data_IF_404765078115
#
_entry.id   IF_404765078115
#
_cell.length_a   1.000
_cell.length_b   1.000
_cell.length_c   1.000
_cell.angle_alpha   90.00
_cell.angle_beta   90.00
_cell.angle_gamma   90.00
#
_symmetry.space_group_name_H-M   'P 1'
#
loop_
_entity.id
_entity.type
_entity.pdbx_description
1 polymer ?
#
# COMPACT_ATOMS: atom_id res chain seq x y z
N UNK A 1 14.09 -14.33 3.84
CA UNK A 1 15.13 -14.12 4.43
C UNK A 1 16.15 -15.53 4.84
N UNK A 2 16.05 -16.83 4.82
CA UNK A 2 16.46 -17.83 5.24
C UNK A 2 17.58 -18.27 3.87
N UNK A 3 16.66 -18.30 2.34
CA UNK A 3 17.67 -18.36 1.18
C UNK A 3 18.85 -17.49 0.82
N UNK A 4 18.11 -16.49 1.24
CA UNK A 4 19.29 -14.97 1.44
C UNK A 4 20.31 -14.98 2.00
N UNK A 5 20.27 -15.72 2.87
CA UNK A 5 21.31 -15.52 4.31
C UNK A 5 22.27 -16.91 3.47
N UNK A 6 21.07 -18.16 2.84
CA UNK A 6 22.30 -19.32 2.34
C UNK A 6 23.09 -18.57 1.45
N UNK A 7 22.44 -17.67 0.53
CA UNK A 7 23.33 -17.14 -0.67
C UNK A 7 23.74 -16.10 -0.34
N UNK A 8 24.45 -15.51 1.12
CA UNK A 8 24.84 -14.23 1.58
C UNK A 8 24.01 -12.97 0.15
N UNK A 9 23.15 -13.18 -0.03
CA UNK A 9 22.06 -11.98 -0.70
C UNK A 9 21.66 -10.88 0.25
N UNK A 10 21.78 -9.69 0.07
CA UNK A 10 20.89 -8.60 1.02
C UNK A 10 19.83 -8.69 0.27
N UNK A 11 18.91 -8.39 1.23
CA UNK A 11 17.00 -8.02 1.15
C UNK A 11 16.78 -7.05 1.77
N UNK A 12 16.34 -6.07 0.78
CA UNK A 12 15.13 -4.77 1.77
C UNK A 12 14.12 -5.25 1.63
N UNK A 13 13.37 -4.27 2.90
CA UNK A 13 11.70 -4.14 2.57
C UNK A 13 11.84 -2.98 3.14
N UNK A 14 10.32 -2.56 2.44
CA UNK A 14 9.40 -1.37 2.67
C UNK A 14 7.75 -1.98 2.68
N UNK A 15 7.54 -1.78 4.28
CA UNK A 15 6.58 -1.57 4.72
C UNK A 15 5.22 -0.07 4.23
N UNK A 16 4.51 -0.41 3.28
CA UNK A 16 4.04 0.77 3.04
C UNK A 16 2.77 1.33 3.68
N UNK A 17 2.92 2.41 4.26
CA UNK A 17 1.20 2.86 4.70
C UNK A 17 0.74 4.13 3.89
N UNK A 18 -0.66 3.70 3.99
CA UNK A 18 -1.35 4.94 3.14
C UNK A 18 -2.29 5.39 4.30
N UNK A 19 -2.20 7.38 4.34
CA UNK A 19 -2.91 7.88 5.25
C UNK A 19 -4.19 7.99 5.12
N UNK A 20 -4.80 7.35 5.66
CA UNK A 20 -6.56 7.30 5.69
C UNK A 20 -7.04 6.90 4.16
N UNK A 21 -6.56 5.66 3.86
CA UNK A 21 -6.41 5.17 2.62
C UNK A 21 -8.32 5.11 2.37
N UNK A 22 -8.71 4.57 3.04
CA UNK A 22 -10.14 4.41 2.78
C UNK A 22 -10.93 5.97 2.61
N UNK A 23 -10.44 6.74 3.41
CA UNK A 23 -11.12 7.86 3.38
C UNK A 23 -10.70 8.80 2.28
N UNK A 24 -9.31 9.04 1.61
CA UNK A 24 -9.04 9.67 0.46
C UNK A 24 -9.44 9.27 -0.76
N UNK A 25 -10.00 7.94 -1.23
CA UNK A 25 -10.25 7.38 -2.63
C UNK A 25 -10.95 8.53 -2.95
N UNK A 26 -10.90 9.60 -4.11
CA UNK A 26 -11.35 9.92 -5.15
C UNK A 26 -12.11 9.54 -5.86
N UNK A 27 -13.49 10.06 -5.83
CA UNK A 27 -14.67 8.63 -6.42
C UNK A 27 -14.58 9.13 -8.34
N UNK A 28 -14.43 10.48 -8.43
CA UNK A 28 -14.20 10.36 -9.98
C UNK A 28 -12.55 9.63 -10.55
N UNK A 29 -12.27 9.32 -9.62
CA UNK A 29 -10.72 8.67 -10.32
C UNK A 29 -10.79 7.15 -9.94
N UNK A 30 -11.90 6.85 -8.79
CA UNK A 30 -12.19 5.54 -8.81
C UNK A 30 -12.99 5.20 -10.46
N UNK A 31 -14.36 5.79 -10.62
CA UNK A 31 -14.81 5.36 -11.51
C UNK A 31 -13.95 5.61 -13.24
N UNK A 32 -13.09 6.52 -13.34
CA UNK A 32 -11.94 5.93 -14.11
C UNK A 32 -11.16 5.12 -13.97
N UNK A 33 -10.68 4.64 -12.78
CA UNK A 33 -10.00 3.58 -13.03
C UNK A 33 -10.47 2.16 -13.10
N UNK A 34 -12.15 2.33 -12.82
CA UNK A 34 -12.71 0.90 -12.43
C UNK A 34 -12.92 0.35 -14.15
N UNK A 35 -13.02 2.06 -15.24
CA UNK A 35 -13.11 1.38 -16.44
C UNK A 35 -11.99 1.00 -16.93
N UNK A 36 -11.12 1.77 -16.81
CA UNK A 36 -9.57 1.50 -17.50
C UNK A 36 -9.35 -0.21 -17.05
N UNK A 37 -9.42 -0.23 -16.02
CA UNK A 37 -9.32 -2.26 -15.45
C UNK A 37 -10.34 -2.82 -16.00
N UNK A 38 -11.23 -2.96 -17.60
CA UNK A 38 -12.39 -3.31 -18.06
C UNK A 38 -13.30 -3.44 -16.77
N UNK A 39 -13.84 -3.23 -15.70
CA UNK A 39 -15.28 -3.04 -15.47
C UNK A 39 -16.14 -2.10 -16.55
N UNK A 40 -17.37 -3.32 -16.88
CA UNK A 40 -18.59 -2.93 -17.71
C UNK A 40 -19.16 -1.15 -17.32
N UNK A 41 -19.22 -0.65 -17.67
CA UNK A 41 -20.09 0.89 -17.92
C UNK A 41 -21.37 0.92 -16.86
N UNK A 42 -22.19 -0.62 -17.26
CA UNK A 42 -23.74 -0.74 -16.51
C UNK A 42 -23.11 -0.82 -14.74
N UNK A 43 -22.01 -1.68 -14.22
CA UNK A 43 -22.00 -1.98 -13.51
C UNK A 43 -21.16 -0.63 -12.60
N UNK A 44 -20.14 0.04 -13.45
CA UNK A 44 -19.30 0.97 -12.74
C UNK A 44 -20.67 2.25 -12.70
N UNK A 45 -22.03 2.60 -13.17
CA UNK A 45 -22.72 3.44 -13.11
C UNK A 45 -23.93 2.99 -11.69
N UNK A 46 -23.99 1.82 -11.39
CA UNK A 46 -24.44 1.27 -10.35
C UNK A 46 -23.86 1.89 -9.28
N UNK A 47 -22.76 1.52 -9.01
CA UNK A 47 -21.61 1.81 -8.05
C UNK A 47 -21.62 3.55 -7.99
N UNK A 48 -21.52 4.03 -8.95
CA UNK A 48 -21.85 5.94 -9.22
C UNK A 48 -22.69 6.42 -8.65
N UNK A 49 -24.07 5.67 -8.88
CA UNK A 49 -25.30 5.64 -8.02
C UNK A 49 -25.45 5.36 -6.53
N UNK A 50 -24.34 4.18 -5.95
CA UNK A 50 -24.76 4.38 -4.48
C UNK A 50 -23.98 4.94 -4.19
N UNK A 51 -23.15 5.86 -4.95
CA UNK A 51 -22.02 7.01 -4.00
C UNK A 51 -22.70 8.14 -4.38
N UNK A 52 -23.73 8.42 -5.23
CA UNK A 52 -23.99 9.66 -5.59
C UNK A 52 -24.58 10.39 -3.85
N UNK A 53 -24.88 12.00 -4.28
CA UNK A 53 -25.40 12.74 -3.06
C UNK A 53 -25.49 12.40 -1.90
N UNK A 54 -24.55 11.15 -1.09
CA UNK A 54 -24.54 10.63 -0.37
C UNK A 54 -23.91 11.81 0.71
N UNK A 55 -24.78 11.92 2.41
CA UNK A 55 -24.73 12.80 3.44
C UNK A 55 -24.72 11.82 4.33
N UNK A 56 -23.35 12.39 5.16
CA UNK A 56 -22.84 12.04 6.57
C UNK A 56 -23.43 12.48 7.58
N UNK A 57 -23.56 11.98 8.77
CA UNK A 57 -23.25 12.92 9.88
C UNK A 57 -22.32 12.27 11.42
N UNK A 58 -22.06 12.61 12.46
CA UNK A 58 -21.13 12.19 12.80
C UNK A 58 -22.08 11.99 14.51
N UNK A 59 -22.12 11.06 15.12
CA UNK A 59 -22.79 10.91 16.44
C UNK A 59 -21.86 10.89 17.45
N UNK A 60 -21.44 12.16 18.72
CA UNK A 60 -20.29 12.59 19.37
C UNK A 60 -21.24 12.44 21.12
N UNK A 61 -20.28 12.31 22.01
CA UNK A 61 -21.10 12.41 23.33
C UNK A 61 -21.71 13.32 23.46
N UNK A 62 -21.84 14.59 22.72
CA UNK A 62 -22.64 15.81 22.93
C UNK A 62 -23.77 15.64 21.80
N UNK A 63 -24.17 14.84 21.23
CA UNK A 63 -24.78 14.71 20.60
C UNK A 63 -24.30 14.52 19.00
N UNK A 64 -25.94 14.73 17.39
CA UNK A 64 -25.32 14.55 16.63
C UNK A 64 -25.06 15.95 15.68
N UNK A 65 -23.69 15.87 14.94
CA UNK A 65 -23.67 17.01 13.96
C UNK A 65 -24.69 17.15 12.95
N UNK A 66 -24.51 18.39 12.05
CA UNK A 66 -24.84 19.03 11.06
C UNK A 66 -24.98 17.70 10.19
N UNK A 67 -25.89 17.52 9.09
CA UNK A 67 -25.53 16.49 7.43
C UNK A 67 -24.38 17.20 6.96
N UNK A 68 -23.41 16.39 6.50
CA UNK A 68 -22.39 16.65 5.59
C UNK A 68 -22.56 16.11 4.40
N UNK A 69 -22.02 16.61 3.34
CA UNK A 69 -21.79 15.75 1.67
C UNK A 69 -20.48 15.19 1.79
N UNK A 70 -20.34 13.93 1.52
CA UNK A 70 -19.77 12.95 1.51
C UNK A 70 -18.62 13.02 0.17
N UNK A 71 -17.84 13.80 -0.11
CA UNK A 71 -17.05 14.01 -1.60
C UNK A 71 -16.19 13.11 -1.81
N UNK A 72 -15.82 11.70 -0.88
CA UNK A 72 -14.44 10.94 -1.33
C UNK A 72 -14.58 10.27 -0.09
N UNK A 73 -14.00 8.95 -0.30
CA UNK A 73 -13.52 7.81 0.62
C UNK A 73 -14.75 6.43 0.29
N UNK A 74 -14.07 5.18 0.18
CA UNK A 74 -15.36 4.02 0.66
C UNK A 74 -15.53 3.90 1.20
N UNK A 75 -16.92 3.40 1.69
CA UNK A 75 -18.13 3.09 2.72
C UNK A 75 -17.27 2.24 3.54
N UNK A 76 -16.74 2.34 5.09
CA UNK A 76 -16.18 1.53 5.53
C UNK A 76 -17.33 0.43 6.22
N UNK A 77 -17.14 -0.66 6.58
CA UNK A 77 -18.00 -1.63 6.64
C UNK A 77 -18.72 -2.22 5.38
N UNK A 78 -18.75 -1.62 4.41
CA UNK A 78 -19.17 -2.48 2.83
C UNK A 78 -18.47 -3.01 2.95
N UNK A 79 -19.13 -4.25 2.15
CA UNK A 79 -18.47 -5.85 1.47
C UNK A 79 -17.77 -4.99 0.11
N UNK A 80 -18.57 -4.08 -0.69
CA UNK A 80 -17.94 -4.02 -1.68
C UNK A 80 -16.34 -2.41 -1.71
N UNK A 81 -16.51 -2.15 -0.62
CA UNK A 81 -14.96 -1.30 0.06
C UNK A 81 -13.81 -1.87 -0.46
N UNK A 82 -13.34 -3.04 0.53
CA UNK A 82 -11.87 -3.12 0.05
C UNK A 82 -11.62 -3.85 -1.50
N UNK A 83 -12.82 -4.19 -1.84
CA UNK A 83 -12.25 -4.62 -3.29
C UNK A 83 -12.14 -3.47 -4.05
N UNK A 84 -13.36 -2.15 -4.50
CA UNK A 84 -13.48 -1.03 -5.14
C UNK A 84 -11.44 -0.56 -4.25
N UNK A 85 -10.80 -0.46 -2.98
CA UNK A 85 -9.61 -0.18 -3.06
C UNK A 85 -8.56 -1.02 -3.58
N UNK A 86 -8.95 -2.38 -3.88
CA UNK A 86 -7.95 -3.02 -4.36
C UNK A 86 -7.85 -2.80 -5.77
N UNK A 87 -8.74 -2.71 -6.59
CA UNK A 87 -8.72 -1.75 -7.82
C UNK A 87 -7.89 -0.60 -7.90
N UNK A 88 -7.76 0.24 -7.15
CA UNK A 88 -7.00 1.38 -6.66
C UNK A 88 -5.45 0.87 -6.68
N UNK A 89 -5.45 0.20 -5.36
CA UNK A 89 -4.27 0.06 -5.49
C UNK A 89 -3.49 -0.97 -6.48
N UNK A 90 -4.18 -2.14 -6.87
CA UNK A 90 -3.76 -2.66 -8.62
C UNK A 90 -3.50 -1.62 -9.70
N UNK A 91 -3.76 -0.46 -9.71
CA UNK A 91 -4.30 0.52 -10.90
C UNK A 91 -2.94 1.53 -10.36
N UNK A 92 -2.31 1.67 -9.03
CA UNK A 92 -0.96 2.08 -8.89
C UNK A 92 0.33 1.35 -9.33
N UNK A 93 -0.03 0.25 -8.79
CA UNK A 93 1.37 -0.61 -8.89
C UNK A 93 1.78 -1.08 -10.20
N UNK A 94 0.41 -0.99 -11.54
CA UNK A 94 0.23 -1.28 -12.50
C UNK A 94 1.50 0.18 -13.33
N UNK A 95 0.50 1.50 -12.89
CA UNK A 95 0.95 2.56 -13.15
C UNK A 95 2.62 3.15 -12.73
N UNK A 96 2.79 2.02 -11.71
CA UNK A 96 4.29 2.54 -11.41
C UNK A 96 5.24 1.48 -11.83
N UNK A 97 5.28 0.80 -12.97
CA UNK A 97 5.72 -0.27 -13.62
C UNK A 97 6.41 -1.30 -12.26
N UNK A 98 5.87 -1.75 -12.15
CA UNK A 98 6.41 -2.44 -10.94
C UNK A 98 6.80 -4.11 -11.78
N UNK A 99 5.58 -4.24 -12.41
CA UNK A 99 5.40 -5.79 -13.38
C UNK A 99 6.49 -5.60 -14.54
N UNK A 100 7.09 -4.41 -14.90
CA UNK A 100 8.02 -4.44 -16.22
C UNK A 100 9.58 -4.33 -15.31
N UNK A 101 9.69 -3.85 -13.99
CA UNK A 101 10.80 -3.39 -12.71
C UNK A 101 11.58 -5.08 -13.31
N UNK A 102 12.44 -4.89 -14.23
CA UNK A 102 13.61 -5.85 -13.88
C UNK A 102 14.07 -5.67 -12.02
N UNK A 103 13.62 -5.47 -11.00
CA UNK A 103 14.17 -4.98 -9.78
C UNK A 103 13.30 -5.56 -9.21
N UNK A 104 13.69 -5.88 -7.63
CA UNK A 104 13.32 -6.80 -6.64
C UNK A 104 14.43 -8.54 -6.62
N UNK A 105 13.84 -9.12 -5.33
CA UNK A 105 13.90 -10.43 -5.17
C UNK A 105 13.99 -11.49 -6.15
N UNK A 106 15.08 -12.40 -6.65
CA UNK A 106 14.88 -13.23 -7.80
C UNK A 106 14.35 -14.60 -7.18
N UNK A 107 13.37 -15.38 -7.13
CA UNK A 107 12.61 -16.46 -6.51
C UNK A 107 12.81 -17.33 -7.92
N UNK A 108 12.85 -18.65 -8.19
CA UNK A 108 12.51 -19.52 -9.06
C UNK A 108 12.54 -19.23 -10.03
N UNK A 109 13.65 -17.85 -10.81
CA UNK A 109 13.58 -17.62 -11.86
C UNK A 109 13.10 -16.12 -12.49
N UNK A 110 11.58 -16.00 -11.13
CA UNK A 110 11.12 -14.33 -11.46
C UNK A 110 11.61 -13.79 -10.54
N UNK A 111 11.34 -12.09 -10.73
CA UNK A 111 11.42 -11.58 -9.73
C UNK A 111 10.54 -11.06 -9.19
N UNK A 112 10.02 -10.84 -7.88
CA UNK A 112 9.73 -10.12 -7.24
C UNK A 112 9.57 -9.20 -5.84
N UNK A 113 8.81 -8.32 -6.59
CA UNK A 113 9.24 -6.63 -5.86
C UNK A 113 8.23 -5.98 -5.78
N UNK A 114 7.08 -6.78 -4.93
CA UNK A 114 6.23 -6.40 -4.26
C UNK A 114 5.17 -7.57 -4.07
N UNK A 115 4.88 -7.46 -2.03
CA UNK A 115 3.59 -8.42 -1.58
C UNK A 115 2.51 -7.89 -1.19
N UNK A 116 0.82 -7.75 -1.59
CA UNK A 116 0.60 -7.29 -1.36
C UNK A 116 -1.16 -8.22 -0.14
N UNK A 117 -1.32 -7.71 0.69
CA UNK A 117 -2.67 -8.38 1.24
C UNK A 117 -3.55 -7.31 1.88
N UNK A 118 -4.80 -7.42 1.30
CA UNK A 118 -5.71 -6.25 2.12
C UNK A 118 -4.94 -5.05 1.63
N UNK A 119 -4.85 -4.20 2.37
CA UNK A 119 -4.62 -2.83 2.55
C UNK A 119 -2.78 -3.09 2.70
N UNK A 120 -2.29 -3.66 3.07
CA UNK A 120 -0.67 -4.14 3.67
C UNK A 120 0.02 -3.95 1.95
N UNK A 121 0.92 -3.11 2.02
CA UNK A 121 2.22 -3.55 1.06
C UNK A 121 3.07 -3.60 1.01
N UNK A 122 3.91 -4.31 0.75
CA UNK A 122 4.92 -4.51 1.08
C UNK A 122 6.31 -4.73 -0.29
N UNK A 123 7.10 -3.67 -0.81
CA UNK A 123 8.03 -3.58 -1.42
C UNK A 123 9.30 -3.80 -1.21
N UNK A 124 9.89 -4.99 -2.06
CA UNK A 124 11.17 -5.95 -1.72
C UNK A 124 12.56 -5.84 -2.98
N UNK A 125 13.40 -5.42 -2.46
CA UNK A 125 14.50 -5.24 -3.65
C UNK A 125 15.89 -6.25 -3.01
N UNK A 126 17.22 -6.10 -3.94
CA UNK A 126 18.66 -6.84 -3.62
C UNK A 126 18.86 -5.91 -3.20
N UNK A 127 18.78 -4.18 -3.85
CA UNK A 127 19.45 -3.39 -2.95
C UNK A 127 18.36 -2.05 -2.25
N UNK A 128 19.34 -1.21 -2.02
CA UNK A 128 18.83 -0.24 -1.20
C UNK A 128 17.75 0.71 -2.55
N UNK A 129 19.21 1.47 -3.40
CA UNK A 129 18.68 1.81 -4.32
C UNK A 129 17.27 1.71 -5.34
N UNK A 130 17.42 0.42 -5.73
CA UNK A 130 15.92 -0.55 -6.40
C UNK A 130 14.95 -0.21 -5.14
N UNK A 131 14.60 -0.74 -4.33
CA UNK A 131 14.19 -0.34 -3.18
C UNK A 131 13.31 0.96 -3.04
N UNK A 132 14.37 2.33 -2.97
CA UNK A 132 14.35 3.35 -2.91
C UNK A 132 13.38 3.70 -4.17
N UNK A 133 13.85 3.40 -5.74
CA UNK A 133 13.49 3.80 -6.90
C UNK A 133 11.97 3.18 -7.11
N UNK A 134 12.29 2.09 -6.50
CA UNK A 134 10.59 1.24 -6.14
C UNK A 134 9.58 2.00 -5.16
N UNK A 135 9.48 2.57 -4.49
CA UNK A 135 8.54 3.45 -3.28
C UNK A 135 8.39 5.04 -4.24
N UNK A 136 9.50 5.57 -4.47
CA UNK A 136 9.70 6.80 -5.35
C UNK A 136 8.30 6.34 -6.64
N UNK A 137 8.42 5.49 -6.85
CA UNK A 137 7.14 5.38 -8.69
C UNK A 137 6.05 5.20 -7.31
N UNK A 138 6.04 4.15 -6.62
CA UNK A 138 5.00 4.09 -5.95
C UNK A 138 3.72 5.29 -5.34
N UNK A 139 4.64 5.85 -4.44
CA UNK A 139 4.66 7.57 -3.99
C UNK A 139 4.03 8.34 -5.13
N UNK A 140 4.61 8.84 -6.58
CA UNK A 140 4.56 9.18 -7.36
C UNK A 140 2.96 8.84 -7.89
N UNK A 141 2.61 7.76 -8.46
CA UNK A 141 1.34 7.47 -8.84
C UNK A 141 0.37 7.34 -8.18
N UNK A 142 0.73 7.04 -6.53
CA UNK A 142 -0.29 7.18 -5.62
C UNK A 142 -1.24 8.34 -5.67
N UNK A 143 0.36 9.73 -5.59
CA UNK A 143 -0.48 10.82 -5.49
C UNK A 143 -1.39 11.46 -6.59
N UNK A 144 -0.79 10.89 -7.86
CA UNK A 144 -1.53 11.28 -8.68
C UNK A 144 -3.45 11.17 -9.08
N UNK A 145 -3.45 9.38 -8.13
CA UNK A 145 -4.86 9.21 -7.55
C UNK A 145 -5.36 9.50 -6.06
N UNK A 146 -4.77 10.90 -5.60
CA UNK A 146 -5.04 11.59 -4.06
C UNK A 146 -5.04 10.76 -3.05
N UNK A 147 -3.98 9.42 -3.30
CA UNK A 147 -3.72 8.64 -1.94
C UNK A 147 -1.86 9.35 -1.64
N UNK A 148 -2.05 9.09 -0.15
CA UNK A 148 -0.57 9.87 0.27
C UNK A 148 -0.07 8.73 1.28
N UNK A 149 1.32 8.67 1.00
CA UNK A 149 2.05 7.74 1.85
C UNK A 149 1.90 8.10 3.58
N UNK A 150 1.84 7.85 4.04
CA UNK A 150 2.06 7.54 5.49
C UNK A 150 3.62 7.29 5.93
N UNK A 151 4.39 8.44 6.07
CA UNK A 151 5.70 8.18 5.87
C UNK A 151 6.31 7.97 7.50
N UNK A 152 5.99 8.20 8.29
CA UNK A 152 6.32 8.01 9.97
C UNK A 152 5.81 6.80 10.56
N UNK A 153 4.63 5.82 9.81
CA UNK A 153 4.16 4.49 9.33
C UNK A 153 4.46 3.69 8.66
N UNK A 154 5.50 4.36 7.51
CA UNK A 154 5.90 3.67 6.86
C UNK A 154 7.64 3.15 6.96
N UNK A 155 7.63 1.39 7.12
CA UNK A 155 9.23 1.22 7.86
C UNK A 155 10.02 0.29 6.68
N UNK A 156 11.44 0.50 7.22
CA UNK A 156 11.86 0.11 6.10
C UNK A 156 13.10 -1.43 6.59
N UNK A 157 13.14 -2.13 6.70
CA UNK A 157 13.24 -3.43 7.47
C UNK A 157 14.87 -4.19 6.46
N UNK A 158 16.01 -4.37 6.30
CA UNK A 158 17.28 -4.97 5.60
C UNK A 158 18.02 -5.96 6.17
N UNK A 159 18.56 -7.13 5.72
CA UNK A 159 19.67 -7.72 6.18
C UNK A 159 21.16 -7.20 6.12
N UNK A 160 21.11 -6.03 5.81
CA UNK A 160 22.46 -5.48 5.82
C UNK A 160 22.15 -3.89 6.28
N UNK A 161 23.31 -3.09 6.76
CA UNK A 161 23.07 -2.06 7.27
C UNK A 161 22.56 -0.67 5.70
N UNK A 162 21.35 0.09 6.30
CA UNK A 162 21.21 0.99 5.63
C UNK A 162 21.21 2.48 5.52
N UNK A 163 20.72 3.27 4.41
CA UNK A 163 21.23 4.50 5.17
C UNK A 163 19.83 5.44 5.37
N UNK A 164 20.06 6.17 6.09
CA UNK A 164 18.61 6.99 6.39
C UNK A 164 17.80 8.03 5.37
N UNK A 165 16.76 7.44 5.32
CA UNK A 165 16.21 7.69 4.31
C UNK A 165 15.02 8.61 4.67
N UNK A 166 15.39 9.82 3.52
CA UNK A 166 14.05 11.41 3.92
C UNK A 166 13.11 11.39 2.47
N UNK A 167 11.91 11.35 3.37
CA UNK A 167 10.97 11.58 1.98
C UNK A 167 10.22 12.57 2.29
N UNK A 168 9.83 13.93 1.30
CA UNK A 168 9.14 15.13 1.82
C UNK A 168 9.63 15.76 3.34
N UNK A 169 10.46 15.56 3.79
CA UNK A 169 10.76 16.17 4.90
C UNK A 169 11.03 15.34 6.01
N UNK A 170 10.36 13.78 6.42
CA UNK A 170 10.04 12.75 6.90
C UNK A 170 11.24 11.88 7.11
N UNK A 171 11.90 11.39 8.14
CA UNK A 171 12.56 10.22 7.89
C UNK A 171 11.68 9.22 7.76
N UNK A 172 12.27 7.96 7.14
CA UNK A 172 11.05 6.50 7.00
C UNK A 172 11.72 6.38 8.20
N UNK A 173 11.62 5.47 9.47
CA UNK A 173 12.37 4.48 10.12
C UNK A 173 12.26 3.01 10.03
N UNK A 174 13.66 2.99 9.76
CA UNK A 174 14.36 1.57 9.79
C UNK A 174 14.26 0.47 11.24
N UNK A 175 13.75 -0.41 10.98
CA UNK A 175 13.45 -1.78 12.16
C UNK A 175 13.86 -2.83 12.37
N UNK A 176 14.31 -3.84 13.00
CA UNK A 176 15.26 -4.48 13.11
C UNK A 176 14.41 -6.15 13.19
N UNK A 177 12.85 -5.80 13.57
CA UNK A 177 11.69 -6.95 12.88
C UNK A 177 10.07 -5.82 12.75
N UNK A 178 9.47 -6.96 11.79
CA UNK A 178 8.40 -6.12 11.48
C UNK A 178 7.45 -7.65 12.09
N UNK A 179 5.61 -7.09 12.40
CA UNK A 179 4.63 -7.97 12.28
C UNK A 179 4.10 -8.18 11.01
N UNK A 180 4.69 -9.17 10.03
CA UNK A 180 3.90 -9.16 8.98
C UNK A 180 2.84 -10.31 8.75
N UNK A 181 1.81 -9.76 8.94
CA UNK A 181 0.42 -11.42 8.22
C UNK A 181 0.41 -11.78 9.23
N UNK A 182 0.36 -11.12 10.66
CA UNK A 182 0.48 -12.21 12.17
C UNK A 182 1.98 -13.09 12.57
N UNK A 183 2.82 -12.76 11.58
CA UNK A 183 4.50 -13.45 11.83
C UNK A 183 5.34 -12.84 11.98
N UNK A 184 6.49 -12.50 13.33
CA UNK A 184 6.95 -11.85 13.30
C UNK A 184 8.32 -11.92 11.87
N UNK A 185 8.79 -11.36 11.29
CA UNK A 185 9.91 -11.26 10.73
C UNK A 185 10.84 -10.40 11.18
N UNK A 186 12.40 -11.02 11.34
CA UNK A 186 13.18 -10.59 11.51
C UNK A 186 14.64 -10.25 10.51
N UNK A 187 15.30 -9.46 10.65
CA UNK A 187 16.03 -8.72 9.64
C UNK A 187 17.29 -9.86 9.49
N UNK A 188 17.59 -10.56 10.42
CA UNK A 188 18.60 -11.88 10.90
C UNK A 188 18.17 -13.11 10.64
N UNK A 189 16.95 -13.25 9.82
CA UNK A 189 15.95 -14.55 9.58
C UNK A 189 15.62 -15.20 10.93
N UNK A 190 15.89 -15.09 11.76
CA UNK A 190 15.72 -15.86 13.13
C UNK A 190 13.80 -15.91 13.14
N UNK A 191 13.48 -16.96 13.52
CA UNK A 191 12.41 -17.75 13.50
C UNK A 191 12.01 -18.17 14.97
N UNK A 192 13.07 -18.22 15.84
CA UNK A 192 13.12 -18.27 17.52
C UNK A 192 11.89 -17.68 18.30
N UNK A 193 11.55 -16.52 18.00
CA UNK A 193 10.28 -15.44 18.56
C UNK A 193 8.71 -15.44 17.76
N UNK A 194 8.58 -16.62 17.24
CA UNK A 194 7.21 -16.79 15.98
C UNK A 194 6.31 -17.24 17.81
N UNK A 195 5.51 -16.43 17.80
CA UNK A 195 4.51 -16.72 19.26
C UNK A 195 3.51 -17.81 18.24
N UNK A 196 3.60 -18.70 19.24
CA UNK A 196 2.91 -19.94 19.00
C UNK A 196 1.38 -19.44 19.28
#
# INVERSE_FOLDING_TARGET
MEKAREFQKNIYFCFIDYAKAFDCVDHNKLWKILKEMGIPDHLTCLLRNLYADQEATVRTGHGITDWFQVGKGVHQGCILSPCLFNFYAEYIMRNAGLEEAQTGIKIAGRNINNLRYADDTTLMAESEEELKSLLMKVKVESEKVGLKLNIQKTKIMASSPITSWEIDGETVETVSDFIFLGSKITADGDYSNEIK
#
